data_IF_095551247094
#
_entry.id   IF_095551247094
#
_cell.length_a   1.000
_cell.length_b   1.000
_cell.length_c   1.000
_cell.angle_alpha   90.00
_cell.angle_beta   90.00
_cell.angle_gamma   90.00
#
_symmetry.space_group_name_H-M   'P 1'
#
loop_
_entity.id
_entity.type
_entity.pdbx_description
1 polymer ?
#
# COMPACT_ATOMS: atom_id res chain seq x y z
N UNK A 1 -35.29 -13.50 -15.86
CA UNK A 1 -34.27 -14.28 -16.03
C UNK A 1 -33.39 -13.19 -15.23
N UNK A 2 -32.74 -13.82 -13.89
CA UNK A 2 -31.24 -13.44 -13.23
C UNK A 2 -29.92 -13.33 -13.62
N UNK A 3 -29.32 -12.39 -14.46
CA UNK A 3 -28.07 -12.16 -15.29
C UNK A 3 -27.29 -12.52 -13.98
N UNK A 4 -26.55 -13.43 -14.24
CA UNK A 4 -25.34 -13.90 -12.96
C UNK A 4 -24.19 -12.80 -13.31
N UNK A 5 -23.68 -11.67 -12.74
CA UNK A 5 -22.82 -11.07 -13.03
C UNK A 5 -21.39 -12.23 -12.50
N UNK A 6 -20.44 -12.24 -13.79
CA UNK A 6 -19.47 -12.77 -13.48
C UNK A 6 -18.35 -12.23 -12.24
N UNK A 7 -17.89 -12.22 -11.36
CA UNK A 7 -17.21 -11.62 -10.25
C UNK A 7 -15.62 -11.95 -11.28
N UNK A 8 -15.36 -10.74 -11.94
CA UNK A 8 -14.54 -10.04 -12.27
C UNK A 8 -13.21 -10.00 -11.48
N UNK A 9 -12.76 -10.82 -10.71
CA UNK A 9 -11.67 -11.20 -9.78
C UNK A 9 -10.42 -9.58 -10.63
N UNK A 10 -10.84 -7.99 -9.93
CA UNK A 10 -9.63 -7.50 -10.57
C UNK A 10 -8.41 -8.11 -9.64
N UNK A 11 -7.57 -8.36 -10.22
CA UNK A 11 -6.20 -8.93 -10.47
C UNK A 11 -5.23 -8.02 -9.97
N UNK A 12 -5.21 -7.64 -8.89
CA UNK A 12 -4.51 -6.60 -8.40
C UNK A 12 -3.20 -6.48 -9.53
N UNK A 13 -2.95 -6.04 -10.11
CA UNK A 13 -1.66 -5.62 -10.87
C UNK A 13 -0.52 -4.48 -9.97
N UNK A 14 0.23 -5.02 -9.57
CA UNK A 14 1.65 -4.02 -9.51
C UNK A 14 2.30 -3.44 -10.63
N UNK A 15 1.66 -3.05 -11.47
CA UNK A 15 2.86 -2.44 -12.72
C UNK A 15 2.94 -0.88 -12.36
N UNK A 16 3.89 -0.13 -12.37
CA UNK A 16 4.60 0.67 -12.54
C UNK A 16 3.74 2.20 -12.78
N UNK A 17 3.34 1.21 -13.91
CA UNK A 17 2.28 2.21 -14.55
C UNK A 17 1.18 2.31 -13.67
N UNK A 18 0.86 1.63 -13.09
CA UNK A 18 -0.29 1.87 -12.36
C UNK A 18 -0.52 2.51 -11.09
N UNK A 19 0.87 2.78 -10.24
CA UNK A 19 0.58 3.42 -9.38
C UNK A 19 0.57 4.62 -9.18
N UNK A 20 -0.28 5.77 -8.46
CA UNK A 20 -0.56 6.60 -8.48
C UNK A 20 -0.14 7.96 -7.74
N UNK A 21 0.88 8.51 -8.54
CA UNK A 21 1.63 9.45 -6.96
C UNK A 21 0.92 11.23 -7.07
N UNK A 22 0.60 10.99 -6.06
CA UNK A 22 -0.02 12.39 -5.19
C UNK A 22 0.94 12.74 -4.22
N UNK A 23 0.13 14.03 -3.25
CA UNK A 23 1.23 14.67 -2.52
C UNK A 23 0.90 13.89 -1.15
N UNK A 24 0.54 12.63 -1.05
CA UNK A 24 0.28 11.74 -0.14
C UNK A 24 1.15 10.56 -0.26
N UNK A 25 1.81 10.84 -0.80
CA UNK A 25 2.77 9.12 -1.60
C UNK A 25 3.84 9.74 -1.97
N UNK A 26 3.98 10.43 -2.72
CA UNK A 26 5.09 11.45 -3.30
C UNK A 26 6.78 11.24 -3.07
N UNK A 27 6.93 11.80 -1.84
CA UNK A 27 7.86 11.73 -0.90
C UNK A 27 8.81 10.23 -0.82
N UNK A 28 7.81 9.23 -0.43
CA UNK A 28 7.87 7.30 -0.15
C UNK A 28 8.09 7.35 -1.83
N UNK A 29 7.55 7.43 -2.59
CA UNK A 29 7.55 7.14 -3.90
C UNK A 29 8.77 7.58 -5.25
N UNK A 30 9.51 8.81 -4.48
CA UNK A 30 10.40 9.15 -4.85
C UNK A 30 11.69 8.69 -4.48
N UNK A 31 11.79 8.52 -3.22
CA UNK A 31 12.95 7.67 -2.57
C UNK A 31 13.11 6.45 -2.94
N UNK A 32 12.28 5.50 -2.95
CA UNK A 32 12.10 4.17 -3.42
C UNK A 32 12.50 4.08 -5.06
N UNK A 33 12.13 5.14 -5.82
CA UNK A 33 12.36 5.54 -7.51
C UNK A 33 13.76 5.16 -7.25
N UNK A 34 14.81 6.44 -6.31
CA UNK A 34 16.10 6.67 -6.91
C UNK A 34 16.83 5.64 -6.25
N UNK A 35 16.59 4.18 -5.64
CA UNK A 35 17.31 3.37 -4.61
C UNK A 35 18.27 2.78 -6.00
N UNK A 36 19.64 2.91 -5.83
CA UNK A 36 20.14 2.86 -4.60
C UNK A 36 20.66 4.12 -3.82
N UNK A 37 20.61 5.25 -4.91
CA UNK A 37 20.99 6.46 -4.10
C UNK A 37 19.57 6.93 -3.19
N UNK A 38 20.21 8.03 -2.02
CA UNK A 38 19.46 8.70 -0.69
C UNK A 38 18.79 7.11 -0.46
N UNK A 39 19.05 5.85 -0.24
CA UNK A 39 18.44 5.19 0.58
C UNK A 39 18.93 5.09 2.27
N UNK A 40 17.88 5.56 3.10
CA UNK A 40 19.05 5.67 4.27
C UNK A 40 19.24 6.96 4.99
N UNK A 41 19.65 6.71 6.11
CA UNK A 41 20.53 7.67 7.07
C UNK A 41 20.68 7.26 7.58
N UNK A 42 22.31 7.84 8.30
CA UNK A 42 23.01 7.27 9.31
C UNK A 42 22.43 7.23 10.39
N UNK A 43 22.76 6.54 11.65
CA UNK A 43 23.54 5.24 11.69
C UNK A 43 23.00 3.88 10.67
N UNK A 44 21.93 4.15 10.12
CA UNK A 44 21.56 3.07 9.06
C UNK A 44 21.52 3.12 7.70
N UNK A 45 22.41 3.50 7.51
CA UNK A 45 22.16 3.83 5.86
C UNK A 45 21.42 2.57 4.80
N UNK A 46 21.19 1.20 5.07
CA UNK A 46 21.34 0.61 4.60
C UNK A 46 19.40 0.52 4.59
N UNK A 47 18.85 0.83 5.63
CA UNK A 47 17.67 0.38 5.91
C UNK A 47 15.88 1.64 5.89
N UNK A 48 15.24 1.20 5.50
CA UNK A 48 14.22 2.31 4.89
C UNK A 48 13.30 1.72 5.84
N UNK A 49 11.88 2.26 6.59
CA UNK A 49 10.76 1.92 7.50
C UNK A 49 9.54 2.86 6.19
N UNK A 50 8.94 2.13 5.68
CA UNK A 50 7.82 2.35 5.02
C UNK A 50 6.61 2.53 5.81
N UNK A 51 6.07 3.48 6.62
CA UNK A 51 4.61 3.63 7.30
C UNK A 51 3.38 3.83 6.30
N UNK A 52 2.45 3.46 6.85
CA UNK A 52 1.38 4.11 6.62
C UNK A 52 -0.22 3.16 6.94
N UNK A 53 -1.12 3.82 7.23
CA UNK A 53 -2.35 3.21 7.46
C UNK A 53 -3.23 1.87 6.09
N UNK A 54 -3.30 1.06 6.86
CA UNK A 54 -3.76 -0.28 6.17
C UNK A 54 -4.20 0.48 4.82
N UNK A 55 -4.40 -0.35 3.43
CA UNK A 55 -4.68 0.07 2.26
C UNK A 55 -3.95 1.21 1.70
N UNK A 56 -3.09 1.80 1.93
CA UNK A 56 -2.18 3.19 1.71
C UNK A 56 -1.29 3.21 0.87
N UNK A 57 -1.41 1.89 0.27
CA UNK A 57 -0.64 1.52 -1.11
C UNK A 57 1.02 1.24 -0.82
N UNK A 58 0.99 0.80 0.37
CA UNK A 58 1.99 0.15 1.08
C UNK A 58 2.98 -1.17 0.09
N UNK A 59 2.31 -2.30 -0.20
CA UNK A 59 2.36 -3.06 -0.93
C UNK A 59 2.60 -2.95 -2.10
N UNK A 60 1.81 -1.96 -2.93
CA UNK A 60 2.07 -1.26 -4.39
C UNK A 60 3.67 -1.27 -4.53
N UNK A 61 4.07 -0.04 -3.55
CA UNK A 61 5.35 0.35 -3.59
C UNK A 61 6.44 -0.52 -3.43
N UNK A 62 6.39 -1.66 -2.31
CA UNK A 62 7.42 -2.63 -2.17
C UNK A 62 7.40 -3.31 -3.55
N UNK A 63 6.30 -3.63 -4.09
CA UNK A 63 6.54 -4.33 -5.26
C UNK A 63 7.05 -3.77 -6.27
N UNK A 64 6.83 -2.50 -6.75
CA UNK A 64 8.10 -1.77 -7.67
C UNK A 64 8.94 -1.92 -7.08
N UNK A 65 9.39 -1.67 -5.91
CA UNK A 65 10.75 -1.80 -5.30
C UNK A 65 11.60 -2.78 -5.58
N UNK A 66 10.27 -4.02 -4.97
CA UNK A 66 11.25 -5.39 -5.25
C UNK A 66 11.67 -5.93 -7.12
N UNK A 67 11.23 -5.14 -7.79
CA UNK A 67 11.26 -5.43 -8.96
C UNK A 67 12.55 -4.80 -9.78
N UNK A 68 12.76 -3.67 -8.94
CA UNK A 68 13.72 -2.58 -9.35
C UNK A 68 14.80 -2.90 -9.13
N UNK A 69 15.21 -3.54 -7.64
CA UNK A 69 16.21 -3.80 -6.92
C UNK A 69 16.44 -5.43 -6.83
N UNK A 70 15.70 -6.29 -7.28
CA UNK A 70 15.67 -7.56 -7.30
C UNK A 70 15.59 -8.18 -5.81
N UNK A 71 14.42 -8.04 -5.08
CA UNK A 71 14.61 -8.14 -3.91
C UNK A 71 14.04 -9.20 -3.09
N UNK A 72 14.16 -9.72 -2.25
CA UNK A 72 13.92 -10.68 -1.38
C UNK A 72 13.04 -10.29 -0.81
N UNK A 73 11.39 -11.01 -0.36
CA UNK A 73 10.03 -10.41 0.52
C UNK A 73 10.84 -11.85 1.44
N UNK A 74 11.11 -11.76 2.87
CA UNK A 74 11.44 -12.44 4.14
C UNK A 74 10.22 -12.81 4.24
N UNK A 75 9.97 -13.87 4.85
CA UNK A 75 9.05 -14.86 5.39
C UNK A 75 9.43 -15.15 6.86
N UNK A 76 9.05 -15.41 7.86
CA UNK A 76 9.32 -15.77 9.50
C UNK A 76 10.16 -17.11 9.10
N UNK A 77 9.50 -18.08 8.89
CA UNK A 77 10.35 -18.83 8.12
C UNK A 77 11.37 -19.45 7.50
N UNK A 78 12.00 -18.10 6.61
CA UNK A 78 13.19 -17.83 6.04
C UNK A 78 14.09 -18.17 6.85
N UNK A 79 15.10 -18.70 7.08
CA UNK A 79 16.44 -19.03 7.51
C UNK A 79 17.54 -17.97 6.40
N UNK A 80 18.34 -16.96 6.70
CA UNK A 80 19.26 -16.41 5.85
C UNK A 80 20.31 -17.06 5.76
N UNK A 81 20.09 -18.01 4.69
CA UNK A 81 21.62 -18.64 3.82
C UNK A 81 22.45 -18.06 4.04
N UNK A 82 23.58 -18.27 3.25
CA UNK A 82 25.03 -17.83 2.84
C UNK A 82 24.42 -17.68 1.19
N UNK A 83 23.89 -18.78 0.62
CA UNK A 83 23.26 -19.11 -0.19
C UNK A 83 22.20 -17.20 -0.91
N UNK A 84 21.22 -17.39 -0.06
CA UNK A 84 20.49 -16.33 -0.20
C UNK A 84 20.87 -14.77 -0.18
N UNK A 85 22.01 -14.89 0.75
CA UNK A 85 22.96 -13.74 0.80
C UNK A 85 23.86 -12.90 -0.32
N UNK A 86 24.51 -14.10 -1.24
CA UNK A 86 25.25 -14.40 -2.42
C UNK A 86 24.34 -13.41 -3.46
N UNK A 87 22.90 -14.24 -3.59
CA UNK A 87 21.82 -14.17 -4.89
C UNK A 87 20.98 -12.84 -4.50
N UNK A 88 21.12 -11.87 -3.28
CA UNK A 88 20.37 -10.92 -3.32
C UNK A 88 20.84 -9.66 -2.17
N UNK A 89 21.04 -8.58 -2.99
CA UNK A 89 21.58 -7.63 -2.16
C UNK A 89 20.27 -6.91 -1.31
N UNK A 90 19.15 -6.80 -1.57
CA UNK A 90 17.89 -6.15 -0.91
C UNK A 90 17.06 -7.07 -0.65
N UNK A 91 16.28 -6.69 0.36
CA UNK A 91 15.36 -7.26 1.21
C UNK A 91 14.17 -6.94 1.70
N UNK A 92 13.27 -7.39 1.95
CA UNK A 92 11.93 -6.94 2.35
C UNK A 92 11.31 -7.65 3.85
N UNK A 93 10.46 -6.74 3.86
CA UNK A 93 9.94 -6.89 5.82
C UNK A 93 8.38 -6.42 5.93
N UNK A 94 7.38 -7.06 5.44
CA UNK A 94 5.96 -6.66 5.30
C UNK A 94 5.20 -6.81 6.04
N UNK A 95 4.13 -5.67 6.46
CA UNK A 95 3.98 -6.04 8.12
C UNK A 95 4.18 -6.63 9.01
N UNK A 96 5.29 -6.29 9.45
CA UNK A 96 6.32 -6.05 10.56
C UNK A 96 5.28 -6.59 11.89
N UNK A 97 4.54 -5.55 12.19
CA UNK A 97 3.44 -5.93 13.23
C UNK A 97 2.93 -7.15 13.41
N UNK A 98 2.16 -7.98 12.26
CA UNK A 98 1.81 -8.63 11.59
C UNK A 98 2.06 -10.21 12.46
N UNK A 99 3.52 -10.58 11.56
CA UNK A 99 4.35 -11.70 11.24
C UNK A 99 5.51 -11.45 12.53
N UNK A 100 5.68 -10.87 12.65
CA UNK A 100 7.32 -10.46 12.97
C UNK A 100 7.23 -10.46 14.69
N UNK A 101 8.19 -10.89 15.51
CA UNK A 101 8.79 -10.69 17.06
C UNK A 101 9.64 -9.74 16.96
N UNK A 102 9.61 -8.78 18.18
CA UNK A 102 10.34 -7.62 18.06
C UNK A 102 11.76 -7.94 18.00
N UNK A 103 12.47 -9.26 18.49
CA UNK A 103 13.43 -9.70 18.77
C UNK A 103 14.57 -9.57 17.25
N UNK A 104 13.48 -10.52 15.92
CA UNK A 104 13.86 -10.53 14.91
C UNK A 104 13.81 -9.30 14.08
N UNK A 105 13.02 -8.46 14.41
CA UNK A 105 13.14 -7.70 13.17
C UNK A 105 14.41 -6.73 13.65
N UNK A 106 14.51 -6.49 15.19
CA UNK A 106 16.01 -5.84 15.29
C UNK A 106 17.34 -6.62 15.40
N UNK A 107 17.12 -8.18 15.23
CA UNK A 107 18.33 -8.73 14.49
C UNK A 107 18.41 -8.00 13.16
N UNK A 108 17.27 -8.36 12.10
CA UNK A 108 17.54 -7.95 10.81
C UNK A 108 18.01 -6.54 10.52
N UNK A 109 17.54 -5.59 11.01
CA UNK A 109 17.92 -4.09 11.05
C UNK A 109 19.38 -4.28 11.19
N UNK A 110 19.85 -4.56 12.31
CA UNK A 110 21.47 -4.90 12.31
C UNK A 110 22.23 -5.68 11.71
N UNK A 111 21.94 -7.02 11.25
CA UNK A 111 22.40 -7.71 10.65
C UNK A 111 22.89 -7.45 8.62
N UNK A 112 21.53 -6.57 8.18
CA UNK A 112 21.56 -6.32 7.14
C UNK A 112 22.19 -5.00 7.26
N UNK A 113 22.54 -3.87 8.40
CA UNK A 113 23.01 -2.83 8.02
C UNK A 113 24.98 -3.06 8.01
N UNK A 114 25.15 -3.88 9.18
CA UNK A 114 26.17 -4.89 9.06
C UNK A 114 26.76 -5.16 7.89
N UNK A 115 26.02 -5.99 7.13
CA UNK A 115 26.40 -6.06 5.93
C UNK A 115 26.17 -6.04 4.79
N UNK A 116 25.88 -4.54 4.57
CA UNK A 116 25.31 -3.45 4.14
C UNK A 116 24.51 -3.82 3.01
N UNK A 117 23.52 -4.54 3.20
CA UNK A 117 22.26 -5.13 2.39
C UNK A 117 21.29 -4.27 2.47
N UNK A 118 20.71 -4.00 1.59
CA UNK A 118 19.66 -3.29 1.78
C UNK A 118 18.31 -3.95 2.24
N UNK A 119 17.34 -3.11 3.16
CA UNK A 119 16.39 -3.70 4.14
C UNK A 119 15.01 -2.67 3.93
N UNK A 120 14.06 -2.98 3.30
CA UNK A 120 12.42 -2.67 3.51
C UNK A 120 12.16 -2.87 4.25
N UNK A 121 11.27 -2.19 5.25
CA UNK A 121 10.50 -2.75 6.38
C UNK A 121 9.27 -1.85 6.10
N UNK A 122 8.07 -2.77 6.56
CA UNK A 122 6.81 -1.83 5.99
C UNK A 122 5.73 -2.37 7.62
N UNK A 123 5.03 -1.24 7.72
CA UNK A 123 4.08 -1.25 9.32
C UNK A 123 3.01 -0.31 9.24
N UNK A 124 1.62 -0.85 9.18
CA UNK A 124 0.79 0.21 9.43
C UNK A 124 0.39 0.48 10.92
N UNK A 125 1.06 0.43 12.06
CA UNK A 125 0.60 0.85 13.01
C UNK A 125 1.67 2.27 13.47
N UNK A 126 1.11 2.59 14.31
CA UNK A 126 2.10 4.00 15.62
C UNK A 126 3.35 3.37 15.17
N UNK A 127 4.00 3.95 15.63
CA UNK A 127 5.85 3.60 15.51
C UNK A 127 5.94 3.19 16.98
N UNK A 128 5.29 3.65 18.00
CA UNK A 128 5.44 4.29 19.29
C UNK A 128 4.90 3.14 20.30
N UNK A 129 4.91 1.56 19.39
CA UNK A 129 4.35 0.45 20.47
C UNK A 129 4.75 -1.00 20.48
N UNK A 130 6.44 -0.81 20.36
CA UNK A 130 7.42 -1.87 20.41
C UNK A 130 7.67 -1.90 22.29
N UNK A 131 7.48 -3.31 22.39
CA UNK A 131 7.77 -3.84 23.71
C UNK A 131 9.64 -3.71 23.71
N UNK A 132 10.15 -3.69 23.38
CA UNK A 132 11.41 -3.96 23.26
C UNK A 132 12.13 -2.13 22.96
N UNK A 133 12.64 -1.86 24.11
CA UNK A 133 13.13 -0.33 23.65
C UNK A 133 14.52 -0.04 22.90
N UNK A 134 15.43 -1.34 23.23
CA UNK A 134 16.22 -1.44 21.38
C UNK A 134 15.57 -1.23 20.46
N UNK A 135 14.76 -1.84 20.10
CA UNK A 135 14.20 -2.10 18.63
C UNK A 135 13.49 -0.33 18.53
N UNK A 136 12.23 -0.20 19.48
CA UNK A 136 11.86 2.02 19.33
C UNK A 136 13.37 2.76 19.15
N UNK A 137 14.53 2.55 20.06
CA UNK A 137 15.60 3.16 19.45
C UNK A 137 16.09 3.09 17.90
N UNK A 138 16.30 1.88 17.20
CA UNK A 138 16.56 1.69 15.98
C UNK A 138 15.61 2.15 15.25
N UNK A 139 14.16 1.80 15.28
CA UNK A 139 13.51 2.45 14.32
C UNK A 139 13.19 3.86 14.51
N UNK A 140 13.84 4.95 15.38
CA UNK A 140 14.14 5.98 15.75
C UNK A 140 14.63 6.62 14.81
N UNK A 141 15.79 5.49 14.41
CA UNK A 141 17.29 6.26 13.85
C UNK A 141 16.91 5.73 12.23
N UNK A 142 16.33 5.40 12.26
CA UNK A 142 15.69 4.49 10.72
C UNK A 142 15.52 5.92 9.77
N UNK A 143 15.07 6.10 8.66
CA UNK A 143 14.88 6.70 7.61
C UNK A 143 13.26 6.36 7.55
N UNK A 144 11.91 7.25 7.74
CA UNK A 144 10.78 6.81 7.66
C UNK A 144 10.50 7.47 6.53
N UNK A 145 9.96 6.57 5.69
CA UNK A 145 9.34 6.83 4.77
C UNK A 145 7.45 6.58 4.86
N UNK A 146 6.93 8.01 4.56
CA UNK A 146 5.18 7.75 5.62
C UNK A 146 4.43 7.95 3.83
N UNK A 147 3.58 7.00 4.29
CA UNK A 147 2.42 6.93 3.20
C UNK A 147 1.34 7.42 4.09
N UNK A 148 0.33 9.07 3.40
CA UNK A 148 -0.83 9.32 4.42
C UNK A 148 -1.98 8.65 3.50
N UNK A 149 -2.93 8.91 4.09
CA UNK A 149 -4.13 8.53 3.28
C UNK A 149 -4.54 9.21 2.22
N UNK A 150 -5.34 9.22 0.98
CA UNK A 150 -5.47 9.63 -0.30
C UNK A 150 -6.06 10.51 0.00
N UNK A 151 -5.76 12.17 -0.60
CA UNK A 151 -5.61 13.30 -0.61
C UNK A 151 -7.29 12.93 -1.71
N UNK A 152 -8.43 14.71 -2.23
CA UNK A 152 -8.74 14.38 -2.55
C UNK A 152 -8.82 14.24 -4.47
N UNK A 153 -7.39 14.76 -4.20
CA UNK A 153 -7.40 14.20 -5.77
C UNK A 153 -6.85 12.74 -5.78
N UNK A 154 -6.17 12.13 -5.56
CA UNK A 154 -6.10 10.82 -5.64
C UNK A 154 -7.34 9.98 -5.85
N UNK A 155 -7.75 9.97 -4.53
CA UNK A 155 -9.32 9.98 -4.49
C UNK A 155 -10.01 10.09 -5.47
N UNK A 156 -10.05 11.11 -6.26
CA UNK A 156 -10.69 11.39 -7.55
C UNK A 156 -10.53 10.54 -8.99
N UNK A 157 -9.34 10.46 -8.93
CA UNK A 157 -8.40 9.68 -9.70
C UNK A 157 -9.17 8.12 -9.94
N UNK A 158 -8.74 7.71 -8.56
CA UNK A 158 -9.37 6.22 -7.91
C UNK A 158 -10.75 5.91 -8.63
N UNK A 159 -11.91 6.85 -8.14
CA UNK A 159 -12.93 6.91 -8.18
C UNK A 159 -13.03 6.63 -10.19
N UNK A 160 -12.48 7.52 -10.76
CA UNK A 160 -12.48 7.84 -11.81
C UNK A 160 -11.94 5.92 -12.66
N UNK A 161 -10.84 5.81 -12.41
CA UNK A 161 -10.44 4.62 -13.07
C UNK A 161 -11.26 3.70 -12.93
N UNK A 162 -11.65 3.32 -11.47
CA UNK A 162 -12.44 2.43 -11.52
C UNK A 162 -14.05 2.71 -12.22
N UNK A 163 -14.68 3.78 -12.59
CA UNK A 163 -15.79 3.45 -13.12
C UNK A 163 -15.28 3.52 -15.07
N UNK A 164 -14.10 3.93 -15.54
CA UNK A 164 -13.65 3.80 -16.57
C UNK A 164 -13.75 2.70 -16.90
N UNK A 165 -12.94 1.40 -16.27
CA UNK A 165 -13.10 0.43 -16.37
C UNK A 165 -14.80 -0.10 -16.68
N UNK A 166 -15.68 0.19 -16.40
CA UNK A 166 -16.82 -1.04 -16.36
C UNK A 166 -17.48 0.50 -17.58
N UNK A 167 -16.43 1.40 -17.75
CA UNK A 167 -17.34 2.34 -19.31
C UNK A 167 -18.92 2.98 -18.91
N UNK A 168 -18.96 3.45 -17.63
CA UNK A 168 -19.45 4.31 -16.92
C UNK A 168 -18.35 6.06 -16.73
N UNK A 169 -19.30 6.84 -17.47
CA UNK A 169 -19.31 8.12 -17.11
C UNK A 169 -19.96 8.92 -16.45
N UNK A 170 -19.51 8.90 -15.20
CA UNK A 170 -20.12 9.85 -13.72
C UNK A 170 -20.45 11.32 -13.99
N UNK A 171 -21.64 11.71 -13.78
CA UNK A 171 -21.73 13.38 -13.78
C UNK A 171 -20.67 13.71 -12.38
N UNK A 172 -20.33 15.52 -12.80
CA UNK A 172 -19.49 15.87 -11.69
C UNK A 172 -19.87 15.98 -10.85
N UNK A 173 -21.78 16.19 -10.59
CA UNK A 173 -22.61 16.12 -9.24
C UNK A 173 -22.12 14.78 -8.29
N UNK A 174 -21.95 13.59 -9.47
CA UNK A 174 -22.19 12.58 -8.13
C UNK A 174 -20.31 12.11 -8.10
N UNK A 175 -19.98 12.30 -9.20
CA UNK A 175 -18.24 12.34 -8.28
C UNK A 175 -17.83 13.29 -7.27
N UNK A 176 -18.17 14.71 -6.77
CA UNK A 176 -18.37 15.50 -5.55
C UNK A 176 -19.20 15.23 -4.57
N UNK A 177 -20.11 14.04 -4.72
CA UNK A 177 -21.18 13.48 -3.78
C UNK A 177 -19.82 12.34 -3.19
N UNK A 178 -19.71 11.72 -3.95
CA UNK A 178 -18.54 10.44 -4.10
C UNK A 178 -17.42 10.58 -2.97
N UNK A 179 -16.71 12.05 -3.35
CA UNK A 179 -15.59 11.97 -2.81
C UNK A 179 -15.96 12.65 -1.25
N UNK A 180 -16.88 13.19 -1.33
CA UNK A 180 -17.16 13.93 0.40
C UNK A 180 -18.35 12.69 1.15
N UNK A 181 -18.52 11.34 0.66
CA UNK A 181 -19.23 10.43 1.12
C UNK A 181 -18.02 8.92 1.51
N UNK A 182 -17.01 9.06 0.60
CA UNK A 182 -16.45 7.32 0.40
C UNK A 182 -15.02 8.03 1.52
N UNK A 183 -15.19 6.48 2.29
CA UNK A 183 -14.16 6.01 3.33
C UNK A 183 -12.94 6.61 2.49
N UNK A 184 -12.08 6.93 3.06
CA UNK A 184 -10.28 7.29 2.34
C UNK A 184 -9.77 6.01 2.15
N UNK A 185 -10.31 4.66 3.44
CA UNK A 185 -9.43 3.53 3.22
C UNK A 185 -9.77 2.95 1.65
N UNK A 186 -9.05 2.28 1.09
CA UNK A 186 -8.64 2.06 -0.30
C UNK A 186 -9.52 0.74 -0.60
N UNK A 187 -9.48 0.05 0.50
CA UNK A 187 -10.45 -1.70 0.81
C UNK A 187 -12.30 -0.94 0.68
N UNK A 188 -12.22 0.02 1.62
CA UNK A 188 -13.29 0.16 2.00
C UNK A 188 -14.31 1.12 0.86
N UNK A 189 -13.30 2.04 0.31
CA UNK A 189 -13.65 2.34 -1.03
C UNK A 189 -14.18 1.52 -2.03
N UNK A 190 -13.06 0.77 -2.70
CA UNK A 190 -13.30 0.30 -3.37
C UNK A 190 -14.60 -1.28 -3.00
N UNK A 191 -14.76 -0.99 -2.04
CA UNK A 191 -16.25 -2.26 -1.80
C UNK A 191 -17.38 -1.60 -1.86
N UNK A 192 -17.39 -0.24 -1.20
CA UNK A 192 -18.34 0.73 -1.65
C UNK A 192 -18.96 1.04 -3.13
N UNK A 193 -17.82 1.17 -4.13
CA UNK A 193 -17.67 1.39 -5.52
C UNK A 193 -18.36 0.41 -6.32
N UNK A 194 -17.71 -0.55 -5.69
CA UNK A 194 -18.19 -2.27 -6.54
C UNK A 194 -20.09 -2.09 -5.76
N UNK A 195 -20.12 -2.21 -4.39
CA UNK A 195 -21.60 -2.24 -4.44
C UNK A 195 -22.80 -1.74 -5.02
N UNK A 196 -22.23 -0.30 -5.02
CA UNK A 196 -23.02 1.06 -6.20
C UNK A 196 -22.96 0.40 -7.64
N UNK A 197 -22.20 0.15 -7.74
CA UNK A 197 -21.85 -0.85 -9.84
C UNK A 197 -23.05 -1.66 -9.92
N UNK A 198 -22.61 -2.69 -8.89
CA UNK A 198 -23.58 -4.21 -8.93
C UNK A 198 -25.06 -3.89 -8.42
N UNK A 199 -25.14 -2.75 -8.20
CA UNK A 199 -26.53 -2.23 -7.34
C UNK A 199 -27.31 -1.88 -8.70
N UNK A 200 -26.65 -0.88 -9.27
CA UNK A 200 -26.71 -0.59 -10.41
C UNK A 200 -27.31 -1.28 -12.03
N UNK A 201 -26.38 -2.20 -11.89
CA UNK A 201 -26.53 -3.32 -12.99
C UNK A 201 -27.66 -4.43 -12.57
N UNK A 202 -27.90 -4.43 -11.36
CA UNK A 202 -28.48 -5.70 -11.01
C UNK A 202 -30.04 -5.11 -11.14
N UNK A 203 -30.61 -3.85 -11.28
CA UNK A 203 -31.62 -3.18 -10.95
C UNK A 203 -31.94 -1.76 -12.53
N UNK A 204 -30.65 -2.35 -12.96
CA UNK A 204 -31.17 -1.37 -14.70
C UNK A 204 -30.64 0.07 -14.69
N UNK A 205 -30.11 0.77 -13.24
CA UNK A 205 -30.16 2.37 -12.99
C UNK A 205 -28.89 2.88 -13.40
N UNK A 206 -29.01 3.82 -13.88
CA UNK A 206 -28.07 4.76 -13.78
C UNK A 206 -27.43 5.19 -13.26
N UNK A 207 -26.08 5.51 -12.04
CA UNK A 207 -25.55 5.64 -11.14
C UNK A 207 -26.14 7.31 -10.44
N UNK A 208 -26.70 7.73 -9.80
CA UNK A 208 -27.29 8.46 -9.18
C UNK A 208 -26.82 8.78 -8.14
N UNK A 209 -26.80 10.07 -7.12
CA UNK A 209 -26.90 10.39 -5.81
C UNK A 209 -28.12 9.19 -4.79
N UNK A 210 -29.27 9.54 -5.47
CA UNK A 210 -30.30 8.76 -4.61
C UNK A 210 -29.86 7.44 -4.88
N UNK A 211 -29.42 6.70 -5.70
CA UNK A 211 -29.25 5.17 -5.67
C UNK A 211 -28.19 5.39 -5.03
N UNK A 212 -26.90 5.94 -4.98
CA UNK A 212 -25.63 6.07 -3.88
C UNK A 212 -26.06 6.26 -2.49
N UNK A 213 -27.15 7.14 -1.95
CA UNK A 213 -27.45 7.13 -0.64
C UNK A 213 -28.43 6.01 -0.59
N UNK A 214 -29.27 4.96 -1.44
CA UNK A 214 -29.80 3.68 -1.10
C UNK A 214 -28.83 3.00 -0.79
N UNK A 215 -27.46 2.63 -1.81
CA UNK A 215 -26.90 1.38 -1.15
C UNK A 215 -25.80 1.80 0.15
N UNK A 216 -25.65 2.84 0.17
CA UNK A 216 -24.87 3.00 1.63
C UNK A 216 -25.62 3.45 3.20
N UNK A 217 -27.26 3.20 2.87
CA UNK A 217 -27.79 3.00 4.14
C UNK A 217 -27.65 1.28 3.95
N UNK A 218 -27.54 0.50 3.17
CA UNK A 218 -27.84 -1.27 3.18
C UNK A 218 -26.15 -1.74 3.34
N UNK A 219 -25.14 -0.64 2.90
CA UNK A 219 -23.72 -1.35 3.31
C UNK A 219 -23.50 -1.44 5.24
#
# INVERSE_FOLDING_TARGET
MQQFTLPFSATTSYHLDEFIVSSSNHYAYTIIRQWPNHWGVLPYPFCILLYGPKSSGKTHITKIWQQTANAFTLSRDDTLSPLLLELYDAFIIEDMELNWLSQDILHYINFFNENKKYLLITTGNALNNFTLHDLTSRINSILKLTIAQPDDQLMQILIFKYFSNYSINLSEQVLNFLLAHLPREFDQMIYLLTKVNSFALEHRRNITIPLIKEVMKKA
#
